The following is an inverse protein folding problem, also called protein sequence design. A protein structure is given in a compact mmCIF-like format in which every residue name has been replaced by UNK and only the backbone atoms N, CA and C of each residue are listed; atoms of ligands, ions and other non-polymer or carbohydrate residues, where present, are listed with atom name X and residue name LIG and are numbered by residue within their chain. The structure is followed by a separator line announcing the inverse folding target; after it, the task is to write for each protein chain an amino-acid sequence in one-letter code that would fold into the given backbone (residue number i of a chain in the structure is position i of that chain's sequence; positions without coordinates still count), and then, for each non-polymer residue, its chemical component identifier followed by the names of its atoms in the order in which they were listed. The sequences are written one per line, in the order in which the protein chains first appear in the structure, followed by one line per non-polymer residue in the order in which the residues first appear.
data_IF_605451941902
#
_entry.id   IF_605451941902
#
_cell.length_a   1.000
_cell.length_b   1.000
_cell.length_c   1.000
_cell.angle_alpha   90.00
_cell.angle_beta   90.00
_cell.angle_gamma   90.00
#
_symmetry.space_group_name_H-M   'P 1'
#
loop_
_entity.id
_entity.type
_entity.pdbx_description
1 polymer ?
#
# COMPACT_ATOMS: atom_id res chain seq x y z
N UNK A 1 -1.13 -21.69 -70.29
CA UNK A 1 -1.03 -20.67 -69.59
C UNK A 1 -1.99 -20.80 -68.01
N UNK A 2 -1.23 -20.80 -66.97
CA UNK A 2 0.18 -20.39 -66.20
C UNK A 2 -0.80 -21.37 -64.54
N UNK A 3 0.43 -22.07 -63.80
CA UNK A 3 0.41 -21.96 -62.19
C UNK A 3 -0.49 -22.06 -61.07
N UNK A 4 0.10 -23.09 -60.60
CA UNK A 4 -0.20 -23.04 -59.43
C UNK A 4 -0.41 -21.70 -58.26
N UNK A 5 -1.44 -22.06 -57.22
CA UNK A 5 -0.84 -21.48 -55.45
C UNK A 5 -1.92 -21.57 -55.24
N UNK A 6 -2.52 -23.03 -53.99
CA UNK A 6 -1.36 -23.67 -53.14
C UNK A 6 -1.27 -21.95 -52.09
N UNK A 7 -1.06 -22.38 -50.88
CA UNK A 7 -1.14 -21.75 -49.38
C UNK A 7 -1.66 -20.54 -49.05
N UNK A 8 -2.31 -20.24 -48.01
CA UNK A 8 -2.13 -20.59 -47.15
C UNK A 8 -3.06 -20.50 -45.80
N UNK A 9 -2.66 -21.75 -45.31
CA UNK A 9 -3.66 -22.54 -44.28
C UNK A 9 -2.11 -22.43 -42.84
N UNK A 10 -1.58 -21.53 -42.62
CA UNK A 10 -0.66 -21.49 -41.74
C UNK A 10 -0.16 -20.14 -40.91
N UNK A 11 -1.10 -19.67 -39.97
CA UNK A 11 -0.82 -18.76 -39.02
C UNK A 11 -2.14 -18.57 -38.03
N UNK A 12 -2.36 -19.41 -36.62
CA UNK A 12 -2.63 -19.62 -35.99
C UNK A 12 -2.16 -20.44 -34.66
N UNK A 13 -0.89 -20.67 -34.57
CA UNK A 13 -0.21 -21.00 -33.55
C UNK A 13 1.01 -20.21 -33.13
N UNK A 14 0.68 -18.98 -32.70
CA UNK A 14 1.77 -18.65 -31.75
C UNK A 14 1.76 -17.19 -30.97
N UNK A 15 0.60 -17.63 -30.04
CA UNK A 15 0.75 -16.82 -28.30
C UNK A 15 0.51 -17.98 -27.28
N UNK A 16 1.42 -19.14 -27.08
CA UNK A 16 1.43 -19.65 -25.96
C UNK A 16 2.73 -20.29 -25.16
N UNK A 17 3.57 -18.73 -25.52
CA UNK A 17 5.27 -19.26 -25.23
C UNK A 17 5.75 -17.93 -24.37
N UNK A 18 4.83 -17.38 -23.93
CA UNK A 18 5.24 -16.53 -22.58
C UNK A 18 4.35 -16.97 -21.58
N UNK A 19 4.74 -17.61 -20.56
CA UNK A 19 5.26 -17.11 -19.71
C UNK A 19 6.06 -18.64 -18.47
N UNK A 20 6.29 -19.35 -18.60
CA UNK A 20 6.92 -20.15 -17.92
C UNK A 20 7.95 -19.22 -17.40
N UNK A 21 8.65 -19.18 -15.97
CA UNK A 21 9.14 -18.98 -14.56
C UNK A 21 10.46 -19.61 -15.06
N UNK A 22 11.32 -18.29 -15.73
CA UNK A 22 12.74 -18.51 -15.96
C UNK A 22 13.64 -19.25 -14.87
N UNK A 23 12.87 -19.18 -13.98
CA UNK A 23 13.42 -20.02 -12.25
C UNK A 23 12.71 -20.22 -11.60
N UNK A 24 12.28 -21.40 -10.66
CA UNK A 24 11.46 -21.77 -10.02
C UNK A 24 11.89 -20.89 -8.57
N UNK A 25 13.06 -20.30 -8.50
CA UNK A 25 13.27 -19.91 -7.20
C UNK A 25 13.42 -18.29 -8.13
N UNK A 26 12.47 -17.46 -8.68
CA UNK A 26 12.73 -16.08 -8.82
C UNK A 26 11.19 -15.61 -8.73
N UNK A 27 11.14 -14.83 -8.01
CA UNK A 27 9.58 -13.67 -8.42
C UNK A 27 9.49 -13.09 -8.81
N UNK A 28 9.78 -12.44 -10.40
CA UNK A 28 10.06 -11.27 -11.30
C UNK A 28 8.35 -10.98 -11.40
N UNK A 29 8.51 -9.86 -11.59
CA UNK A 29 6.87 -9.15 -11.85
C UNK A 29 6.51 -9.12 -13.12
N UNK A 30 5.33 -9.38 -13.16
CA UNK A 30 4.53 -9.74 -14.63
C UNK A 30 3.47 -8.90 -15.04
N UNK A 31 2.36 -9.36 -15.85
CA UNK A 31 1.66 -8.52 -16.51
C UNK A 31 0.34 -8.54 -15.46
N UNK A 32 0.33 -9.08 -14.63
CA UNK A 32 -0.80 -9.08 -13.73
C UNK A 32 -0.34 -8.16 -12.41
N UNK A 33 1.19 -7.94 -12.16
CA UNK A 33 1.56 -7.10 -11.36
C UNK A 33 1.16 -5.78 -11.77
N UNK A 34 1.71 -5.27 -12.92
CA UNK A 34 1.59 -4.24 -13.32
C UNK A 34 0.04 -3.59 -13.59
N UNK A 35 -0.44 -3.94 -14.25
CA UNK A 35 -1.88 -4.22 -14.00
C UNK A 35 -2.96 -4.15 -12.64
N UNK A 36 -2.24 -4.80 -11.78
CA UNK A 36 -2.73 -4.11 -9.87
C UNK A 36 -2.40 -2.94 -9.66
N UNK A 37 -1.00 -2.89 -10.24
CA UNK A 37 -0.38 -1.62 -9.52
C UNK A 37 -0.75 -0.12 -10.44
N UNK A 38 -1.58 -0.64 -11.61
CA UNK A 38 -1.88 0.51 -12.26
C UNK A 38 -3.53 0.85 -11.93
N UNK A 39 -3.80 -0.47 -11.76
CA UNK A 39 -5.55 -0.16 -11.12
C UNK A 39 -5.09 0.27 -9.56
N UNK A 40 -4.43 0.39 -9.00
CA UNK A 40 -4.22 0.53 -7.78
C UNK A 40 -3.88 2.31 -7.47
N UNK A 41 -3.14 2.66 -9.05
CA UNK A 41 -2.66 4.30 -8.64
C UNK A 41 -3.93 5.15 -9.13
N UNK A 42 -4.79 4.39 -9.95
CA UNK A 42 -5.79 5.13 -11.07
C UNK A 42 -6.94 5.07 -9.76
N UNK A 43 -6.71 4.14 -8.45
CA UNK A 43 -8.41 4.37 -7.32
C UNK A 43 -8.21 5.85 -6.55
N UNK A 44 -9.47 6.57 -6.96
CA UNK A 44 -9.93 8.08 -6.54
C UNK A 44 -9.16 8.54 -5.41
N UNK A 45 -8.85 7.80 -3.99
CA UNK A 45 -8.33 7.87 -2.89
C UNK A 45 -7.04 8.09 -3.10
N UNK A 46 -6.37 7.25 -4.11
CA UNK A 46 -4.63 7.14 -4.03
C UNK A 46 -4.32 8.46 -5.39
N UNK A 47 -5.10 8.38 -6.25
CA UNK A 47 -5.01 9.82 -7.04
C UNK A 47 -4.23 10.94 -6.94
N UNK A 48 -3.50 11.66 -7.16
CA UNK A 48 -2.61 11.41 -8.22
C UNK A 48 -1.21 10.29 -7.16
N UNK A 49 -1.61 9.47 -7.69
CA UNK A 49 -0.27 8.98 -7.50
C UNK A 49 0.71 8.14 -8.30
N UNK A 50 2.21 8.02 -7.45
CA UNK A 50 3.48 7.94 -8.08
C UNK A 50 3.47 6.16 -7.76
N UNK A 51 4.03 5.60 -9.28
CA UNK A 51 4.31 4.03 -9.02
C UNK A 51 5.41 3.81 -9.37
N UNK A 52 6.55 3.26 -8.01
CA UNK A 52 7.64 3.05 -7.57
C UNK A 52 7.83 1.56 -7.60
N UNK A 53 8.37 1.43 -8.80
CA UNK A 53 8.61 0.03 -9.46
C UNK A 53 9.72 -0.73 -8.52
N UNK A 54 9.33 -2.01 -8.03
CA UNK A 54 10.13 -2.76 -6.55
C UNK A 54 11.34 -3.28 -8.25
N UNK A 55 12.42 -3.34 -7.52
CA UNK A 55 13.82 -4.16 -7.87
C UNK A 55 13.83 -5.46 -7.78
N UNK A 56 14.82 -6.23 -8.47
CA UNK A 56 14.68 -7.71 -8.66
C UNK A 56 16.27 -7.35 -7.47
N UNK A 57 16.01 -8.09 -5.97
CA UNK A 57 17.45 -8.30 -5.31
C UNK A 57 17.09 -10.13 -4.29
N UNK A 58 17.51 -10.81 -5.28
CA UNK A 58 17.77 -12.09 -4.91
C UNK A 58 16.30 -13.30 -5.20
N UNK A 59 16.61 -14.33 -5.14
CA UNK A 59 15.62 -15.23 -5.87
C UNK A 59 14.64 -15.55 -5.12
N UNK A 60 14.28 -15.00 -3.64
CA UNK A 60 13.36 -15.58 -2.47
C UNK A 60 11.98 -14.76 -2.01
N UNK A 61 12.65 -13.61 -2.33
CA UNK A 61 11.97 -12.77 -2.02
C UNK A 61 11.26 -11.62 -2.89
N UNK A 62 9.80 -10.84 -2.58
CA UNK A 62 9.41 -9.96 -3.45
C UNK A 62 9.39 -9.03 -3.17
N UNK A 63 10.24 -7.78 -3.71
CA UNK A 63 10.01 -6.46 -3.81
C UNK A 63 8.49 -6.14 -4.45
N UNK A 64 7.39 -5.79 -3.70
CA UNK A 64 6.17 -5.16 -4.25
C UNK A 64 6.43 -3.72 -4.52
N UNK A 65 5.60 -3.47 -5.87
CA UNK A 65 5.54 -2.22 -6.23
C UNK A 65 4.91 -1.40 -4.93
N UNK A 66 4.89 -0.41 -5.22
CA UNK A 66 4.56 0.43 -4.38
C UNK A 66 3.65 1.79 -5.05
N UNK A 67 2.78 1.87 -4.54
CA UNK A 67 2.00 3.14 -5.01
C UNK A 67 1.95 4.64 -3.82
N UNK A 68 2.69 5.49 -4.24
CA UNK A 68 2.58 6.65 -3.62
C UNK A 68 2.12 8.03 -3.45
N UNK A 69 1.35 8.64 -2.77
CA UNK A 69 0.51 9.94 -2.80
C UNK A 69 1.35 10.57 -1.75
N UNK A 70 1.30 11.94 -1.98
CA UNK A 70 2.44 12.67 -0.84
C UNK A 70 1.15 13.88 -1.10
N UNK A 71 1.20 14.32 -0.09
CA UNK A 71 0.29 16.03 -0.41
C UNK A 71 0.36 17.02 0.95
N UNK A 72 0.60 18.03 0.70
CA UNK A 72 0.40 19.00 1.89
C UNK A 72 -0.82 20.00 1.71
N UNK A 73 -1.64 19.97 3.11
CA UNK A 73 -2.42 21.09 2.72
C UNK A 73 -2.16 21.71 4.17
N UNK A 74 -2.70 23.14 3.70
CA UNK A 74 -3.20 23.68 5.48
C UNK A 74 -3.99 23.46 6.13
N UNK A 75 -3.82 23.89 7.60
CA UNK A 75 -4.54 23.01 8.65
C UNK A 75 -5.41 24.11 8.66
N UNK A 76 -6.90 23.41 8.46
CA UNK A 76 -8.48 24.42 8.62
C UNK A 76 -8.81 24.18 10.65
N UNK A 77 -8.48 23.51 10.78
CA UNK A 77 -9.06 23.20 12.20
C UNK A 77 -8.22 22.32 13.17
N UNK A 78 -8.10 20.97 13.33
CA UNK A 78 -7.26 20.70 14.28
C UNK A 78 -6.24 19.37 13.07
N UNK A 79 -5.32 18.91 13.02
CA UNK A 79 -4.12 17.97 12.29
C UNK A 79 -5.33 16.86 13.07
N UNK A 80 -5.82 16.06 13.75
CA UNK A 80 -6.30 15.10 14.04
C UNK A 80 -7.51 14.91 13.42
N UNK A 81 -8.59 15.86 12.83
CA UNK A 81 -9.36 16.04 11.93
C UNK A 81 -9.05 16.14 10.98
N UNK A 82 -8.26 16.82 10.22
CA UNK A 82 -7.83 16.79 8.75
C UNK A 82 -7.03 14.89 8.39
N UNK A 83 -6.84 14.30 9.50
CA UNK A 83 -6.62 12.80 8.87
C UNK A 83 -7.65 12.28 8.71
N UNK A 84 -8.57 12.44 9.69
CA UNK A 84 -10.14 12.16 9.98
C UNK A 84 -10.69 12.05 8.48
N UNK A 85 -11.13 13.27 8.47
CA UNK A 85 -11.37 13.59 7.03
C UNK A 85 -10.61 12.62 5.75
N UNK A 86 -9.38 12.44 5.78
CA UNK A 86 -8.63 11.61 5.08
C UNK A 86 -9.16 10.51 4.63
N UNK A 87 -9.12 10.03 5.85
CA UNK A 87 -9.47 8.46 6.15
C UNK A 87 -10.93 8.31 5.75
N UNK A 88 -11.80 9.00 6.03
CA UNK A 88 -13.49 9.07 5.88
C UNK A 88 -13.53 9.11 4.28
N UNK A 89 -12.74 9.89 3.42
CA UNK A 89 -12.39 9.88 1.91
C UNK A 89 -12.00 8.30 1.48
N UNK A 90 -11.04 7.77 1.78
CA UNK A 90 -10.42 6.14 1.72
C UNK A 90 -11.83 5.10 2.13
N UNK A 91 -12.85 5.46 2.91
CA UNK A 91 -13.60 4.44 3.30
C UNK A 91 -14.74 4.52 2.55
N UNK A 92 -14.90 5.73 2.37
CA UNK A 92 -15.91 6.46 0.49
C UNK A 92 -15.85 5.39 -0.16
N UNK A 93 -14.04 5.38 -0.45
CA UNK A 93 -13.71 4.53 -1.98
C UNK A 93 -13.20 2.72 -1.47
N UNK A 94 -14.27 2.68 -0.36
CA UNK A 94 -13.85 1.08 0.02
C UNK A 94 -12.92 0.33 0.62
N UNK A 95 -11.80 1.33 0.90
CA UNK A 95 -10.73 1.06 2.56
C UNK A 95 -11.21 1.08 3.64
N UNK A 96 -10.74 0.02 4.23
CA UNK A 96 -11.18 -0.43 5.98
C UNK A 96 -9.75 0.13 6.70
N UNK A 97 -10.17 0.65 7.72
CA UNK A 97 -8.90 1.01 8.56
C UNK A 97 -8.62 -0.21 9.66
N UNK A 98 -7.52 -0.56 9.56
CA UNK A 98 -7.38 -1.93 10.29
C UNK A 98 -6.30 -1.55 11.14
N UNK A 99 -5.43 -0.19 11.63
CA UNK A 99 -5.16 0.17 12.46
C UNK A 99 -5.28 2.14 12.35
N UNK A 100 -5.05 2.49 13.51
CA UNK A 100 -4.87 3.80 13.88
C UNK A 100 -4.09 4.19 14.86
N UNK A 101 -3.11 5.23 14.82
CA UNK A 101 -2.10 5.72 15.94
C UNK A 101 -2.14 6.92 16.16
N UNK A 102 -2.17 8.12 17.44
CA UNK A 102 -2.01 8.93 16.97
C UNK A 102 -0.81 9.61 17.34
N UNK A 103 -0.12 10.15 17.23
CA UNK A 103 1.49 11.08 17.91
C UNK A 103 1.45 11.63 19.01
N UNK A 104 1.91 12.52 19.84
CA UNK A 104 1.82 13.21 20.84
C UNK A 104 0.90 14.52 20.79
N UNK A 105 0.80 14.57 21.77
CA UNK A 105 -0.44 15.40 21.80
C UNK A 105 -0.75 17.27 21.68
N UNK A 106 0.94 17.32 21.33
CA UNK A 106 1.92 18.62 20.52
C UNK A 106 2.30 18.41 19.61
N UNK A 107 2.40 19.23 18.35
CA UNK A 107 3.08 18.11 17.28
C UNK A 107 4.04 19.34 17.60
N UNK A 108 5.80 18.94 17.68
CA UNK A 108 6.82 19.23 17.32
C UNK A 108 7.23 19.86 15.90
N UNK A 109 8.43 20.58 15.93
CA UNK A 109 9.21 20.62 14.82
C UNK A 109 9.24 19.43 13.19
N UNK A 110 8.96 19.90 12.51
CA UNK A 110 9.26 18.40 11.27
C UNK A 110 10.40 17.78 11.23
N UNK A 111 10.40 16.62 12.43
CA UNK A 111 11.66 15.99 12.35
C UNK A 111 11.26 14.61 11.51
N UNK A 112 11.74 14.03 10.31
CA UNK A 112 11.82 12.59 9.49
C UNK A 112 12.34 11.57 10.89
N UNK A 113 11.87 10.90 11.16
CA UNK A 113 11.92 9.55 11.62
C UNK A 113 11.63 8.47 10.86
N UNK A 114 12.35 7.69 10.28
CA UNK A 114 12.25 6.36 10.26
C UNK A 114 11.24 5.45 10.80
N UNK A 115 11.58 5.56 11.94
CA UNK A 115 10.87 4.91 13.07
C UNK A 115 9.07 5.06 13.21
N UNK A 116 8.77 6.25 12.79
CA UNK A 116 7.56 6.73 12.79
C UNK A 116 7.44 7.38 13.98
N UNK A 117 8.27 7.43 14.92
CA UNK A 117 8.23 8.02 16.33
C UNK A 117 8.69 9.67 16.24
N UNK A 118 7.78 10.48 15.30
CA UNK A 118 8.36 11.90 15.15
C UNK A 118 7.57 12.58 16.54
N UNK A 119 8.29 14.03 16.86
CA UNK A 119 7.44 15.02 17.64
C UNK A 119 6.59 15.36 16.85
N UNK A 120 6.57 15.39 15.23
CA UNK A 120 5.70 15.92 14.72
C UNK A 120 4.16 14.90 14.22
N UNK A 121 4.35 13.77 14.34
CA UNK A 121 3.51 12.51 14.19
C UNK A 121 2.28 12.87 14.34
N UNK A 122 1.48 13.48 13.70
CA UNK A 122 -0.45 13.42 13.83
C UNK A 122 -0.86 12.00 13.83
N UNK A 123 -1.00 11.26 13.06
CA UNK A 123 -1.23 9.90 12.73
C UNK A 123 -0.46 8.80 11.70
N UNK A 124 -0.77 7.42 12.22
CA UNK A 124 -0.21 6.47 11.23
C UNK A 124 -1.84 5.76 11.56
N UNK A 125 -2.32 5.60 10.31
CA UNK A 125 -3.30 4.59 9.88
C UNK A 125 -2.82 3.55 8.73
N UNK A 126 -3.03 2.25 9.07
CA UNK A 126 -3.31 1.20 8.35
C UNK A 126 -4.39 0.82 7.39
N UNK A 127 -4.67 0.85 6.17
CA UNK A 127 -5.97 1.00 5.54
C UNK A 127 -5.81 -0.50 4.24
N UNK A 128 -6.43 -1.34 4.51
CA UNK A 128 -7.53 -2.32 3.49
C UNK A 128 -8.13 -2.50 2.78
N UNK A 129 -8.01 -2.85 1.35
CA UNK A 129 -8.94 -3.00 0.06
C UNK A 129 -9.59 -3.90 -0.06
N UNK A 130 -10.25 -4.52 -0.51
CA UNK A 130 -10.84 -6.23 -0.78
C UNK A 130 -9.87 -7.42 -0.43
N UNK A 131 -9.38 -7.54 1.19
CA UNK A 131 -9.09 -8.39 1.26
C UNK A 131 -9.37 -10.09 0.56
N UNK A 132 -10.04 -10.21 0.39
CA UNK A 132 -10.55 -11.66 0.08
C UNK A 132 -10.65 -11.92 -1.50
N UNK A 133 -10.15 -10.54 -2.55
CA UNK A 133 -10.32 -10.59 -3.61
C UNK A 133 -8.78 -10.35 -4.11
N UNK A 134 -8.01 -11.07 -4.68
CA UNK A 134 -6.37 -10.74 -4.32
C UNK A 134 -6.58 -10.11 -6.32
N UNK A 135 -7.39 -9.59 -6.86
CA UNK A 135 -7.61 -8.69 -8.40
C UNK A 135 -7.48 -7.51 -7.74
N UNK A 136 -7.82 -7.38 -6.69
CA UNK A 136 -8.45 -5.98 -5.87
C UNK A 136 -8.14 -5.81 -4.70
N UNK A 137 -7.18 -6.51 -3.93
CA UNK A 137 -6.35 -6.92 -2.70
C UNK A 137 -5.45 -5.40 -2.72
N UNK A 138 -5.64 -4.54 -1.86
CA UNK A 138 -4.30 -3.95 -1.22
C UNK A 138 -4.28 -3.99 -0.49
N UNK A 139 -3.56 -3.16 0.32
CA UNK A 139 -2.75 -2.54 1.51
C UNK A 139 -2.33 -1.52 1.78
N UNK A 140 -2.52 0.02 2.35
CA UNK A 140 -2.22 0.80 2.61
C UNK A 140 -2.21 1.47 4.10
N UNK A 141 -0.68 2.18 4.50
CA UNK A 141 0.20 3.09 5.07
C UNK A 141 -0.34 4.51 4.73
N UNK A 142 -1.35 5.30 5.69
CA UNK A 142 -1.40 6.63 5.72
C UNK A 142 -0.25 7.11 6.97
N UNK A 143 0.63 8.23 6.99
CA UNK A 143 1.22 8.38 7.77
C UNK A 143 1.11 10.23 7.68
N UNK A 144 1.06 11.22 8.98
CA UNK A 144 0.45 12.41 8.71
C UNK A 144 1.25 13.04 9.32
N UNK A 145 1.51 13.89 9.49
CA UNK A 145 2.90 15.18 9.89
C UNK A 145 2.05 16.44 9.89
N UNK A 146 2.43 17.14 11.02
CA UNK A 146 2.31 18.86 11.32
C UNK A 146 4.13 19.38 10.99
N UNK A 147 3.90 20.28 9.44
CA UNK A 147 5.08 21.37 9.45
C UNK A 147 4.91 22.11 10.08
N UNK A 148 5.75 23.05 10.21
CA UNK A 148 6.23 24.38 10.30
C UNK A 148 5.94 24.86 8.81
N UNK A 149 5.71 25.82 8.33
CA UNK A 149 5.91 26.67 7.38
C UNK A 149 7.76 26.95 7.22
N UNK A 150 8.62 26.05 6.86
CA UNK A 150 9.76 26.90 6.58
C UNK A 150 10.11 28.31 5.45
N UNK A 151 10.13 29.31 6.49
CA UNK A 151 10.69 30.52 6.72
C UNK A 151 9.96 31.64 6.67
N UNK A 152 8.81 31.71 6.15
CA UNK A 152 7.69 33.19 6.74
C UNK A 152 6.45 33.39 7.06
N UNK A 153 6.19 32.09 8.26
CA UNK A 153 4.99 32.59 9.22
C UNK A 153 3.85 32.55 8.87
N UNK A 154 3.98 31.41 7.72
CA UNK A 154 2.30 30.82 7.20
C UNK A 154 1.84 29.51 8.28
N UNK A 155 0.34 29.63 7.77
CA UNK A 155 -0.09 28.40 8.72
C UNK A 155 0.77 27.08 8.45
N UNK A 156 0.16 26.44 9.70
CA UNK A 156 0.60 25.10 10.19
C UNK A 156 -0.28 24.47 8.94
N UNK A 157 1.12 23.22 7.97
CA UNK A 157 0.74 22.58 7.08
C UNK A 157 0.26 20.44 7.75
N UNK A 158 -0.10 20.22 7.23
CA UNK A 158 -0.56 18.54 7.73
C UNK A 158 0.05 17.94 6.21
N UNK A 159 1.29 17.32 6.62
CA UNK A 159 1.34 16.58 5.39
C UNK A 159 1.59 15.25 5.19
N UNK A 160 0.60 14.92 4.18
CA UNK A 160 0.42 13.44 4.60
C UNK A 160 0.99 12.36 3.33
N UNK A 161 1.63 11.31 3.97
CA UNK A 161 2.14 9.91 2.85
C UNK A 161 1.20 8.81 2.94
N UNK A 162 0.89 8.78 1.93
CA UNK A 162 0.24 7.30 1.53
C UNK A 162 0.86 6.40 0.69
N UNK A 163 1.59 4.96 1.51
CA UNK A 163 2.18 3.71 0.52
C UNK A 163 1.29 2.87 0.68
N UNK A 164 0.78 2.41 -0.39
CA UNK A 164 -0.32 1.31 -1.23
C UNK A 164 0.80 0.09 -1.84
N UNK A 165 0.04 -1.26 -1.58
CA UNK A 165 1.05 -2.30 -1.84
C UNK A 165 -0.17 -2.83 -2.39
N UNK A 166 -0.27 -3.57 -3.63
CA UNK A 166 -1.05 -5.10 -4.66
C UNK A 166 -0.71 -5.89 -4.04
N UNK A 167 -1.72 -6.95 -4.15
CA UNK A 167 -1.22 -8.02 -4.36
C UNK A 167 -0.04 -8.45 -5.23
N UNK A 168 0.27 -9.70 -4.87
CA UNK A 168 1.47 -10.16 -5.73
C UNK A 168 0.99 -11.39 -6.85
N UNK A 169 1.31 -11.45 -8.05
CA UNK A 169 0.25 -12.48 -8.55
C UNK A 169 0.86 -13.95 -8.33
N UNK A 170 2.15 -14.02 -7.45
CA UNK A 170 2.40 -15.50 -6.65
C UNK A 170 1.81 -15.21 -5.39
N UNK A 171 1.13 -14.88 -4.83
CA UNK A 171 0.33 -14.39 -3.43
C UNK A 171 -0.91 -15.59 -3.92
N UNK A 172 -1.20 -16.41 -2.54
CA UNK A 172 -2.27 -17.41 -2.55
C UNK A 172 -3.03 -16.60 -1.34
N UNK A 173 -3.15 -15.79 -0.79
CA UNK A 173 -3.84 -15.35 -0.37
C UNK A 173 -3.82 -13.50 0.67
N UNK A 174 -4.17 -12.97 1.60
CA UNK A 174 -4.09 -11.37 1.53
C UNK A 174 -4.11 -11.31 2.83
N UNK A 175 -3.62 -10.54 3.74
CA UNK A 175 -3.88 -9.83 5.21
C UNK A 175 -5.76 -9.35 4.96
N UNK A 176 -6.30 -10.04 6.27
CA UNK A 176 -7.34 -9.72 6.31
C UNK A 176 -7.79 -9.24 7.67
N UNK A 177 -7.43 -8.17 8.41
CA UNK A 177 -7.21 -7.74 9.71
C UNK A 177 -9.01 -7.22 10.44
N UNK A 178 -9.39 -7.48 11.54
CA UNK A 178 -10.26 -6.76 11.75
C UNK A 178 -10.49 -5.50 11.56
N UNK A 179 -11.47 -4.48 11.46
CA UNK A 179 -11.82 -3.80 11.03
C UNK A 179 -11.74 -2.47 12.07
N UNK A 180 -11.17 -1.45 12.42
CA UNK A 180 -11.16 -0.52 13.39
C UNK A 180 -12.45 0.60 13.18
N UNK A 181 -13.21 0.87 14.24
CA UNK A 181 -13.99 1.73 14.15
C UNK A 181 -13.61 3.64 14.74
N UNK A 182 -13.69 4.39 13.67
CA UNK A 182 -13.08 5.50 13.71
C UNK A 182 -13.41 6.49 14.70
N UNK A 183 -15.03 6.00 15.14
CA UNK A 183 -15.77 6.94 16.25
C UNK A 183 -14.50 6.40 17.88
N UNK A 184 -14.17 5.26 17.75
CA UNK A 184 -13.40 4.50 19.07
C UNK A 184 -11.89 4.82 19.00
N UNK A 185 -11.06 5.61 17.51
CA UNK A 185 -10.05 5.76 17.83
C UNK A 185 -9.64 7.02 18.07
N UNK A 186 -7.80 7.46 18.79
CA UNK A 186 -7.56 8.40 18.77
C UNK A 186 -7.67 9.54 18.13
N UNK A 187 -8.21 9.17 16.92
CA UNK A 187 -8.50 10.33 16.30
C UNK A 187 -9.95 11.77 16.10
N UNK A 188 -10.74 10.80 16.98
CA UNK A 188 -11.96 11.07 17.79
C UNK A 188 -11.94 11.90 19.07
N UNK A 189 -11.08 10.68 19.55
CA UNK A 189 -10.93 10.78 21.28
C UNK A 189 -9.33 10.55 21.49
N UNK A 190 -8.58 11.65 21.90
CA UNK A 190 -7.43 12.08 21.61
C UNK A 190 -6.73 11.23 23.02
N UNK A 191 -7.26 10.76 24.68
CA UNK A 191 -7.14 9.88 25.19
C UNK A 191 -7.52 8.06 25.01
N UNK A 192 -7.74 7.62 23.71
CA UNK A 192 -7.88 6.47 23.02
C UNK A 192 -6.38 6.09 22.42
N UNK A 193 -5.72 5.11 23.20
CA UNK A 193 -4.35 4.64 22.64
C UNK A 193 -4.75 4.56 21.19
N UNK A 194 -3.37 3.78 20.82
CA UNK A 194 -4.01 2.90 19.28
C UNK A 194 -4.81 1.84 19.12
N UNK A 195 -5.71 2.04 18.18
CA UNK A 195 -6.64 0.85 17.74
C UNK A 195 -5.78 -0.08 17.10
N UNK A 196 -6.58 -1.28 16.94
CA UNK A 196 -6.52 -2.20 15.92
C UNK A 196 -5.31 -2.91 16.30
N UNK A 197 -4.50 -3.52 14.74
CA UNK A 197 -3.25 -4.50 14.57
C UNK A 197 -2.20 -3.57 13.65
N UNK A 198 -1.06 -3.60 14.28
CA UNK A 198 -0.04 -2.57 13.43
C UNK A 198 0.60 -4.04 12.61
N UNK A 199 0.56 -4.99 13.18
CA UNK A 199 1.09 -6.30 12.76
C UNK A 199 0.67 -7.95 13.22
N UNK A 200 0.93 -8.74 12.39
CA UNK A 200 0.69 -9.94 12.47
C UNK A 200 1.63 -11.10 12.88
N UNK A 201 1.77 -12.17 13.20
CA UNK A 201 2.08 -13.49 13.12
C UNK A 201 3.77 -13.49 12.32
N UNK A 202 3.11 -13.50 11.00
CA UNK A 202 3.93 -12.93 9.60
C UNK A 202 4.65 -12.14 9.31
N UNK A 203 3.94 -10.82 9.84
CA UNK A 203 5.22 -9.49 10.06
C UNK A 203 5.08 -9.03 11.21
N UNK A 204 5.98 -9.24 11.89
CA UNK A 204 6.05 -8.46 13.41
C UNK A 204 6.65 -7.51 13.36
N UNK A 205 7.18 -6.95 12.24
CA UNK A 205 7.49 -5.13 12.58
C UNK A 205 6.43 -4.59 12.04
N UNK A 206 5.24 -4.73 11.71
CA UNK A 206 4.36 -4.64 10.71
C UNK A 206 4.19 -4.88 9.32
N UNK A 207 2.67 -4.90 9.23
CA UNK A 207 1.87 -5.67 7.74
C UNK A 207 2.74 -4.64 6.37
N UNK A 208 2.49 -3.49 6.71
CA UNK A 208 3.05 -2.32 5.61
C UNK A 208 4.49 -2.75 5.46
N UNK A 209 5.53 -2.76 6.78
CA UNK A 209 7.35 -2.97 5.95
C UNK A 209 7.10 -4.43 5.77
N UNK A 210 6.59 -5.33 5.79
CA UNK A 210 6.27 -7.19 5.49
C UNK A 210 6.00 -7.00 4.37
N UNK A 211 4.93 -6.30 4.19
CA UNK A 211 4.76 -6.47 2.42
C UNK A 211 5.25 -5.56 1.78
N UNK A 212 6.11 -4.61 1.80
CA UNK A 212 7.04 -3.78 1.25
C UNK A 212 7.98 -5.04 0.45
N UNK A 213 8.70 -6.13 1.35
CA UNK A 213 9.36 -7.01 1.10
C UNK A 213 9.05 -8.53 1.78
N UNK A 214 8.50 -9.25 0.77
CA UNK A 214 8.45 -10.98 1.65
C UNK A 214 8.69 -11.78 0.78
N UNK A 215 8.69 -13.10 1.09
CA UNK A 215 7.90 -14.05 0.47
C UNK A 215 7.11 -14.27 0.23
N UNK A 216 6.12 -15.11 -1.32
CA UNK A 216 4.85 -14.96 -1.24
C UNK A 216 4.15 -15.29 -0.72
N UNK A 217 2.80 -14.61 -0.78
CA UNK A 217 1.96 -14.94 1.15
C UNK A 217 1.36 -16.42 0.78
N UNK A 218 0.84 -16.85 1.55
CA UNK A 218 0.03 -18.12 1.66
C UNK A 218 -1.16 -17.74 2.06
N UNK A 219 -2.41 -19.04 2.01
CA UNK A 219 -3.72 -18.26 2.00
C UNK A 219 -4.07 -17.44 3.14
N UNK A 220 -3.14 -17.23 3.88
CA UNK A 220 -3.50 -16.54 5.35
C UNK A 220 -2.82 -15.25 5.07
N UNK A 221 -2.63 -14.71 4.01
CA UNK A 221 -1.25 -13.81 3.86
C UNK A 221 -0.29 -13.78 4.93
N UNK A 222 0.20 -14.39 4.87
CA UNK A 222 1.87 -14.62 5.80
C UNK A 222 2.56 -15.08 4.74
N UNK A 223 4.05 -14.90 5.31
CA UNK A 223 5.33 -15.69 4.37
C UNK A 223 4.92 -17.00 4.21
N UNK A 224 5.01 -17.43 2.52
CA UNK A 224 4.97 -19.20 2.94
C UNK A 224 5.84 -19.68 3.02
N UNK A 225 6.66 -19.20 3.46
CA UNK A 225 8.07 -19.72 4.15
C UNK A 225 8.64 -21.10 3.00
N UNK A 226 8.65 -21.13 1.78
CA UNK A 226 8.86 -21.67 0.64
C UNK A 226 10.19 -21.52 0.59
N UNK A 227 10.76 -20.16 0.83
CA UNK A 227 12.43 -19.88 0.77
C UNK A 227 12.70 -20.08 2.19
N UNK A 228 13.40 -21.30 2.71
CA UNK A 228 14.51 -21.61 4.14
C UNK A 228 16.09 -21.95 3.27
#
# INVERSE_FOLDING_TARGET
MKYLKSASLMALVFVTAASCPSDRGKFDANGVDSERSASLAADPWLAPAEIKHGGFRGTNIVEREKITRESAKAISSTPEASVLAEIVKATQNGWTPTYVRCGPAKPGPFTWSPSGDSESLVAEANLEKSPKDLDHAAYAKLVAYVSDSQDDGGPLKLLTRISAYPAYHSDRGWPDLPSVPLESSCLTDRQAGASGQKNVPGFPNGVVEGLSRSQPLNEKGEPDGSAR
#
